data_IF_182018063702
#
_entry.id   IF_182018063702
#
_cell.length_a   1.000
_cell.length_b   1.000
_cell.length_c   1.000
_cell.angle_alpha   90.00
_cell.angle_beta   90.00
_cell.angle_gamma   90.00
#
_symmetry.space_group_name_H-M   'P 1'
#
loop_
_entity.id
_entity.type
_entity.pdbx_description
1 polymer ?
#
# COMPACT_ATOMS: atom_id res chain seq x y z
N UNK A 1 -22.45 23.05 -3.91
CA UNK A 1 -22.18 21.55 -3.22
C UNK A 1 -20.96 21.67 -2.71
N UNK A 2 -20.38 20.99 -1.30
CA UNK A 2 -19.13 20.94 -1.45
C UNK A 2 -18.63 19.67 -2.36
N UNK A 3 -17.23 19.47 -2.72
CA UNK A 3 -16.66 18.37 -3.61
C UNK A 3 -17.33 16.92 -3.01
N UNK A 4 -16.68 17.15 -1.34
CA UNK A 4 -17.07 15.63 -0.86
C UNK A 4 -18.33 14.90 -1.01
N UNK A 5 -19.19 16.22 -0.71
CA UNK A 5 -20.59 16.10 -0.98
C UNK A 5 -21.05 15.14 -2.33
N UNK A 6 -21.03 16.04 -2.78
CA UNK A 6 -21.37 15.42 -4.30
C UNK A 6 -20.16 13.90 -4.95
N UNK A 7 -19.53 13.83 -4.44
CA UNK A 7 -18.57 12.76 -4.25
C UNK A 7 -20.14 11.45 -3.56
N UNK A 8 -19.95 11.56 -2.47
CA UNK A 8 -20.65 10.47 -1.73
C UNK A 8 -22.10 10.28 -2.36
N UNK A 9 -22.75 11.44 -3.24
CA UNK A 9 -23.95 11.49 -3.55
C UNK A 9 -23.85 10.63 -5.02
N UNK A 10 -22.74 10.47 -5.83
CA UNK A 10 -22.56 9.78 -7.05
C UNK A 10 -21.87 8.32 -6.30
N UNK A 11 -21.39 8.17 -5.10
CA UNK A 11 -20.74 6.64 -4.51
C UNK A 11 -22.43 6.10 -4.53
N UNK A 12 -23.62 6.72 -3.84
CA UNK A 12 -24.66 6.30 -3.37
C UNK A 12 -25.53 5.59 -4.80
N UNK A 13 -25.22 6.65 -5.82
CA UNK A 13 -26.13 6.21 -7.15
C UNK A 13 -25.32 4.95 -7.82
N UNK A 14 -24.03 5.02 -7.17
CA UNK A 14 -23.32 3.68 -7.91
C UNK A 14 -23.43 1.93 -7.31
N UNK A 15 -23.52 2.33 -5.71
CA UNK A 15 -24.12 1.61 -4.92
C UNK A 15 -25.10 1.10 -5.61
N UNK A 16 -26.46 1.77 -5.73
CA UNK A 16 -28.03 1.50 -5.58
C UNK A 16 -27.59 0.62 -7.18
N UNK A 17 -27.09 0.91 -8.20
CA UNK A 17 -26.90 0.20 -9.13
C UNK A 17 -26.09 -0.97 -9.16
N UNK A 18 -25.56 -1.18 -8.73
CA UNK A 18 -24.82 -2.62 -8.16
C UNK A 18 -26.08 -3.40 -7.35
N UNK A 19 -26.21 -2.83 -6.65
CA UNK A 19 -27.59 -3.25 -6.04
C UNK A 19 -28.72 -3.95 -6.72
N UNK A 20 -29.11 -3.05 -8.17
CA UNK A 20 -30.28 -3.52 -8.47
C UNK A 20 -30.06 -4.24 -9.71
N UNK A 21 -28.57 -4.12 -10.64
CA UNK A 21 -28.17 -4.84 -11.23
C UNK A 21 -27.38 -6.08 -11.14
N UNK A 22 -26.64 -6.19 -10.25
CA UNK A 22 -26.07 -7.43 -9.48
C UNK A 22 -24.41 -6.57 -9.85
N UNK A 23 -23.31 -7.57 -8.97
CA UNK A 23 -22.54 -7.29 -8.79
C UNK A 23 -21.34 -7.20 -10.46
N UNK A 24 -22.37 -7.82 -11.37
CA UNK A 24 -21.57 -7.68 -12.68
C UNK A 24 -21.09 -6.76 -13.30
N UNK A 25 -21.77 -4.98 -12.78
CA UNK A 25 -21.32 -3.86 -13.01
C UNK A 25 -19.74 -2.98 -12.39
N UNK A 26 -19.92 -3.70 -11.44
CA UNK A 26 -18.49 -3.12 -10.56
C UNK A 26 -17.62 -2.90 -11.68
N UNK A 27 -17.33 -3.81 -13.11
CA UNK A 27 -16.71 -2.95 -13.79
C UNK A 27 -16.65 -1.63 -14.39
N UNK A 28 -18.04 -1.30 -14.65
CA UNK A 28 -18.52 -0.24 -15.28
C UNK A 28 -18.41 1.16 -14.39
N UNK A 29 -18.34 1.06 -13.14
CA UNK A 29 -18.43 2.38 -11.70
C UNK A 29 -17.25 3.33 -12.33
N UNK A 30 -16.27 3.02 -12.54
CA UNK A 30 -15.20 3.77 -13.20
C UNK A 30 -15.34 4.81 -13.95
N UNK A 31 -16.41 4.19 -15.11
CA UNK A 31 -17.05 5.33 -16.32
C UNK A 31 -17.97 5.61 -15.59
N UNK A 32 -19.07 4.92 -14.71
CA UNK A 32 -20.54 5.50 -14.31
C UNK A 32 -19.65 6.97 -13.49
N UNK A 33 -19.15 6.84 -12.53
CA UNK A 33 -18.15 8.40 -11.60
C UNK A 33 -17.63 9.29 -12.25
N UNK A 34 -16.95 8.78 -13.49
CA UNK A 34 -16.34 9.54 -14.03
C UNK A 34 -17.16 10.35 -15.18
N UNK A 35 -18.33 9.83 -15.44
CA UNK A 35 -19.54 10.80 -16.37
C UNK A 35 -20.48 11.02 -15.05
N UNK A 36 -20.79 10.74 -14.44
CA UNK A 36 -21.07 11.75 -13.61
C UNK A 36 -20.63 13.06 -13.07
N UNK A 37 -19.13 12.68 -12.85
CA UNK A 37 -18.43 14.18 -12.08
C UNK A 37 -18.11 14.90 -13.40
N UNK A 38 -18.29 16.06 -12.68
CA UNK A 38 -17.50 17.19 -13.86
C UNK A 38 -16.53 17.64 -13.92
N UNK A 39 -15.31 17.18 -12.31
CA UNK A 39 -14.26 17.41 -11.90
C UNK A 39 -13.58 15.62 -11.50
N UNK A 40 -12.41 15.32 -12.12
CA UNK A 40 -11.93 14.12 -11.39
C UNK A 40 -11.55 14.00 -9.74
N UNK A 41 -11.52 14.99 -9.25
CA UNK A 41 -11.19 14.64 -7.72
C UNK A 41 -12.59 14.15 -7.01
N UNK A 42 -13.90 14.72 -7.51
CA UNK A 42 -15.02 14.24 -7.40
C UNK A 42 -15.11 13.11 -7.65
N UNK A 43 -14.73 11.82 -9.14
CA UNK A 43 -15.16 11.06 -9.33
C UNK A 43 -13.90 10.02 -8.70
N UNK A 44 -13.02 10.38 -8.09
CA UNK A 44 -12.01 9.57 -7.86
C UNK A 44 -12.03 9.21 -5.93
N UNK A 45 -12.97 10.15 -5.24
CA UNK A 45 -13.12 10.04 -4.15
C UNK A 45 -14.62 9.06 -3.88
N UNK A 46 -15.40 9.75 -5.29
CA UNK A 46 -16.70 9.03 -5.55
C UNK A 46 -16.56 6.95 -5.67
N UNK A 47 -15.15 6.90 -6.63
CA UNK A 47 -14.84 5.56 -6.70
C UNK A 47 -14.24 4.72 -5.77
N UNK A 48 -13.51 5.44 -5.09
CA UNK A 48 -12.87 5.38 -3.63
C UNK A 48 -13.62 4.50 -2.61
N UNK A 49 -14.54 5.51 -2.52
CA UNK A 49 -16.08 5.13 -1.49
C UNK A 49 -16.65 3.71 -1.95
N UNK A 50 -17.36 3.71 -3.00
CA UNK A 50 -17.36 2.47 -3.87
C UNK A 50 -17.10 0.98 -3.87
N UNK A 51 -15.87 1.51 -4.18
CA UNK A 51 -14.81 0.09 -4.17
C UNK A 51 -14.48 -0.20 -2.76
N UNK A 52 -14.35 0.64 -2.10
CA UNK A 52 -13.84 -0.11 -0.69
C UNK A 52 -15.12 -0.05 -0.10
N UNK A 53 -16.32 0.84 -0.30
CA UNK A 53 -17.50 -0.25 0.21
C UNK A 53 -17.99 -1.60 -0.17
N UNK A 54 -18.17 -1.71 -1.46
CA UNK A 54 -18.71 -2.69 -1.80
C UNK A 54 -17.97 -4.03 -1.69
N UNK A 55 -16.91 -4.55 -1.30
CA UNK A 55 -15.90 -5.52 -0.72
C UNK A 55 -16.31 -5.44 0.80
N UNK A 56 -16.79 -4.95 1.71
CA UNK A 56 -17.05 -4.36 3.11
C UNK A 56 -18.46 -4.64 3.20
N UNK A 57 -19.58 -4.75 2.13
CA UNK A 57 -20.80 -4.79 2.37
C UNK A 57 -21.73 -5.75 3.13
N UNK A 58 -20.95 -7.27 3.54
CA UNK A 58 -21.21 -8.37 4.13
C UNK A 58 -20.95 -8.17 5.71
N UNK A 59 -19.81 -7.61 5.94
CA UNK A 59 -19.30 -7.63 6.88
C UNK A 59 -20.44 -6.16 7.54
N UNK A 60 -20.20 -4.98 6.96
CA UNK A 60 -21.28 -3.82 7.71
C UNK A 60 -22.59 -4.31 7.79
N UNK A 61 -23.37 -5.15 6.56
CA UNK A 61 -24.34 -5.74 6.97
C UNK A 61 -24.53 -6.51 8.12
N UNK A 62 -24.08 -7.37 8.66
CA UNK A 62 -23.25 -8.09 9.63
C UNK A 62 -23.79 -7.35 11.07
N UNK A 63 -22.67 -6.13 11.09
CA UNK A 63 -22.64 -4.97 12.22
C UNK A 63 -24.05 -4.13 12.35
N UNK A 64 -24.92 -3.81 11.12
CA UNK A 64 -26.06 -3.09 11.33
C UNK A 64 -27.16 -4.02 11.48
N UNK A 65 -27.36 -5.66 11.34
CA UNK A 65 -28.39 -6.31 11.61
C UNK A 65 -27.91 -6.25 13.30
N UNK A 66 -26.76 -6.44 13.86
CA UNK A 66 -26.41 -6.81 14.70
C UNK A 66 -27.09 -5.49 16.18
N UNK A 67 -26.96 -4.32 15.83
CA UNK A 67 -27.44 -3.24 16.17
C UNK A 67 -28.94 -3.01 16.44
N UNK A 68 -29.79 -3.40 15.23
CA UNK A 68 -31.00 -3.06 14.54
C UNK A 68 -31.77 -4.55 15.36
N UNK A 69 -32.35 -4.29 16.63
CA UNK A 69 -33.30 -5.11 17.11
C UNK A 69 -34.95 -4.65 16.21
N UNK A 70 -35.22 -5.74 15.96
CA UNK A 70 -36.47 -6.07 15.10
C UNK A 70 -36.42 -5.97 13.48
N UNK A 71 -35.54 -5.62 12.95
CA UNK A 71 -35.20 -5.05 11.65
C UNK A 71 -34.54 -5.85 10.42
N UNK A 72 -35.38 -6.62 9.48
CA UNK A 72 -34.62 -6.62 8.53
C UNK A 72 -34.02 -5.71 7.15
N UNK A 73 -33.02 -6.05 6.85
CA UNK A 73 -32.26 -5.35 6.31
C UNK A 73 -32.33 -5.48 5.01
N UNK A 74 -33.50 -6.53 4.49
CA UNK A 74 -33.81 -6.66 3.25
C UNK A 74 -35.21 -5.76 2.97
N UNK A 75 -35.95 -5.53 4.11
CA UNK A 75 -36.94 -4.55 4.54
C UNK A 75 -37.06 -3.12 4.26
N UNK A 76 -35.75 -3.03 4.04
CA UNK A 76 -35.55 -1.29 4.41
C UNK A 76 -35.60 -0.92 2.90
N UNK A 77 -36.14 0.46 2.38
CA UNK A 77 -35.70 1.21 1.33
C UNK A 77 -34.52 0.83 0.38
N UNK A 78 -33.81 0.79 -0.63
CA UNK A 78 -32.54 0.61 -0.65
C UNK A 78 -32.11 1.26 -1.18
N UNK A 79 -32.57 2.94 -0.92
CA UNK A 79 -31.52 4.21 -0.56
C UNK A 79 -31.21 4.23 0.33
N UNK A 80 -31.90 3.96 1.95
CA UNK A 80 -31.59 3.65 3.20
C UNK A 80 -30.35 2.84 3.51
N UNK A 81 -30.46 1.41 2.72
CA UNK A 81 -29.41 0.71 2.89
C UNK A 81 -28.07 1.03 2.33
N UNK A 82 -28.30 1.93 0.52
CA UNK A 82 -26.86 1.97 0.88
C UNK A 82 -26.17 3.04 1.45
N UNK A 83 -27.33 4.42 2.08
CA UNK A 83 -26.65 5.68 2.64
C UNK A 83 -25.90 4.78 3.84
N UNK A 84 -26.42 4.18 4.87
CA UNK A 84 -26.08 3.23 5.63
C UNK A 84 -24.65 2.62 5.88
N UNK A 85 -24.56 1.68 4.49
CA UNK A 85 -23.44 0.60 4.06
C UNK A 85 -22.05 1.79 4.01
N UNK A 86 -22.64 2.84 2.89
CA UNK A 86 -21.42 3.65 2.27
C UNK A 86 -21.06 4.83 3.98
N UNK A 87 -22.37 4.77 4.95
CA UNK A 87 -21.77 5.80 6.32
C UNK A 87 -21.15 4.93 7.29
N UNK A 88 -21.32 3.16 7.41
CA UNK A 88 -20.74 2.63 7.97
C UNK A 88 -19.19 1.86 7.47
N UNK A 89 -18.89 2.41 6.10
CA UNK A 89 -17.72 2.48 5.54
C UNK A 89 -17.12 3.23 5.94
N UNK A 90 -17.33 4.54 5.69
CA UNK A 90 -16.39 5.62 6.37
C UNK A 90 -15.95 5.32 7.76
N UNK A 91 -17.06 5.25 8.54
CA UNK A 91 -17.48 5.15 10.32
C UNK A 91 -15.92 4.17 10.76
N UNK A 92 -16.41 3.18 9.98
CA UNK A 92 -15.72 1.58 10.33
C UNK A 92 -14.13 1.74 9.63
N UNK A 93 -13.53 2.10 8.09
CA UNK A 93 -12.82 2.20 7.54
C UNK A 93 -11.83 3.13 7.15
N UNK A 94 -12.45 4.79 7.43
CA UNK A 94 -11.61 5.51 6.92
C UNK A 94 -11.85 6.51 8.37
N UNK A 95 -10.45 6.56 8.66
CA UNK A 95 -9.91 7.23 10.00
C UNK A 95 -9.51 9.12 9.58
N UNK A 96 -9.53 9.48 8.42
CA UNK A 96 -9.50 10.50 8.18
C UNK A 96 -10.44 11.19 7.96
N UNK A 97 -12.01 10.70 8.10
CA UNK A 97 -13.02 11.30 8.00
C UNK A 97 -13.73 11.29 9.38
N UNK A 98 -13.78 12.59 10.05
CA UNK A 98 -14.66 12.59 11.43
C UNK A 98 -15.85 11.80 11.57
N UNK A 99 -16.15 11.17 12.68
CA UNK A 99 -17.64 10.53 12.53
C UNK A 99 -18.72 11.38 12.68
N UNK A 100 -18.69 12.12 13.19
CA UNK A 100 -19.68 13.21 12.87
C UNK A 100 -20.10 13.50 11.08
N UNK A 101 -19.32 14.04 10.72
CA UNK A 101 -19.20 14.55 9.08
C UNK A 101 -19.76 13.14 8.93
N UNK A 102 -19.63 12.07 8.69
CA UNK A 102 -19.79 10.91 8.09
C UNK A 102 -21.41 10.53 8.22
N UNK A 103 -22.09 10.75 9.76
CA UNK A 103 -22.95 10.77 10.56
C UNK A 103 -23.91 11.48 9.50
N UNK A 104 -23.03 13.48 9.66
CA UNK A 104 -24.61 14.31 9.20
C UNK A 104 -24.34 14.12 7.52
N UNK A 105 -22.98 13.82 6.92
CA UNK A 105 -23.45 13.58 5.30
C UNK A 105 -24.58 12.54 4.92
N UNK A 106 -24.45 11.04 5.70
CA UNK A 106 -25.70 10.20 5.61
C UNK A 106 -27.11 10.65 6.00
N UNK A 107 -27.31 11.22 7.05
CA UNK A 107 -28.48 11.73 7.01
C UNK A 107 -28.99 13.14 6.38
N UNK A 108 -28.32 13.72 5.53
CA UNK A 108 -28.41 14.55 4.77
C UNK A 108 -28.65 13.87 3.10
N UNK A 109 -28.28 12.73 3.11
CA UNK A 109 -28.22 12.09 1.76
C UNK A 109 -29.73 11.57 2.25
N UNK A 110 -29.87 10.47 3.38
CA UNK A 110 -30.82 9.91 3.50
C UNK A 110 -32.21 11.24 3.37
N UNK A 111 -32.42 12.20 4.01
CA UNK A 111 -33.54 12.99 3.62
C UNK A 111 -33.73 13.39 2.09
N UNK A 112 -32.55 13.67 1.63
CA UNK A 112 -32.55 14.55 -0.32
C UNK A 112 -33.60 13.08 -1.08
N UNK A 113 -32.65 11.39 -0.91
CA UNK A 113 -32.83 10.47 -1.73
C UNK A 113 -34.16 9.37 -1.11
N UNK A 114 -34.36 9.61 -0.05
CA UNK A 114 -35.32 8.50 0.27
C UNK A 114 -36.54 9.01 0.97
N UNK A 115 -37.25 9.19 2.19
CA UNK A 115 -38.58 8.98 3.19
C UNK A 115 -38.35 10.62 3.84
N UNK A 116 -39.17 10.83 4.29
CA UNK A 116 -39.41 11.97 5.03
C UNK A 116 -38.96 11.50 6.63
N UNK A 117 -38.67 10.40 7.15
CA UNK A 117 -38.57 9.72 8.15
C UNK A 117 -36.91 8.98 8.63
N UNK A 118 -36.87 9.13 6.94
CA UNK A 118 -35.50 8.54 6.67
C UNK A 118 -33.97 8.48 7.34
N UNK A 119 -34.12 10.28 7.74
CA UNK A 119 -33.10 11.09 8.39
C UNK A 119 -33.17 10.82 9.75
N UNK A 120 -34.20 10.89 10.49
CA UNK A 120 -33.65 10.39 11.79
C UNK A 120 -33.67 8.59 12.45
N UNK A 121 -34.35 8.32 11.14
CA UNK A 121 -33.57 6.77 11.11
C UNK A 121 -32.21 6.42 10.56
N UNK A 122 -31.81 7.18 9.66
CA UNK A 122 -29.96 6.56 9.26
C UNK A 122 -29.12 7.12 10.96
N UNK A 123 -29.69 8.65 11.64
CA UNK A 123 -29.30 8.81 12.39
C UNK A 123 -29.35 8.15 13.74
N UNK A 124 -30.38 7.50 13.89
CA UNK A 124 -30.45 6.17 15.05
C UNK A 124 -29.91 5.29 15.03
N UNK A 125 -29.55 4.67 13.73
CA UNK A 125 -28.79 3.51 13.49
C UNK A 125 -26.86 4.01 13.51
N UNK A 126 -26.99 4.78 13.10
CA UNK A 126 -25.35 5.25 12.90
C UNK A 126 -24.90 5.64 14.23
N UNK A 127 -25.81 6.52 15.10
CA UNK A 127 -25.49 6.67 16.24
C UNK A 127 -25.14 5.23 17.28
N UNK A 128 -25.87 4.23 16.96
CA UNK A 128 -25.62 2.95 17.55
C UNK A 128 -24.38 1.93 17.42
N UNK A 129 -24.24 2.04 15.97
CA UNK A 129 -22.84 1.81 15.28
C UNK A 129 -21.53 2.52 15.77
N UNK A 130 -21.79 3.71 15.33
CA UNK A 130 -20.86 5.03 16.35
C UNK A 130 -20.20 4.29 18.29
N UNK A 131 -21.42 4.56 19.00
CA UNK A 131 -21.39 4.23 20.14
C UNK A 131 -21.25 2.42 20.93
N UNK A 132 -21.41 1.73 19.64
CA UNK A 132 -20.64 -0.11 19.80
C UNK A 132 -19.31 -0.22 18.98
N UNK A 133 -19.29 0.45 18.00
CA UNK A 133 -18.06 -0.16 17.22
C UNK A 133 -16.85 0.89 17.04
N UNK A 134 -17.02 2.41 17.33
CA UNK A 134 -15.92 3.25 16.93
C UNK A 134 -16.11 3.38 18.70
N UNK A 135 -16.96 4.28 19.30
CA UNK A 135 -16.38 4.91 20.64
C UNK A 135 -16.45 3.96 21.48
N UNK A 136 -16.80 2.61 21.80
CA UNK A 136 -16.33 1.54 23.23
C UNK A 136 -15.19 0.85 22.65
N UNK A 137 -14.80 1.25 21.04
CA UNK A 137 -13.29 0.98 20.83
C UNK A 137 -12.20 1.68 21.47
N UNK A 138 -12.72 3.35 21.96
CA UNK A 138 -11.92 4.31 22.23
C UNK A 138 -12.43 4.25 24.08
N UNK A 139 -12.99 3.65 24.32
CA UNK A 139 -13.23 3.75 26.08
C UNK A 139 -12.07 2.56 26.73
N UNK A 140 -11.18 2.01 26.09
CA UNK A 140 -10.00 1.10 26.50
C UNK A 140 -8.49 1.96 26.62
N UNK A 141 -8.48 3.31 26.27
CA UNK A 141 -7.68 4.73 26.05
C UNK A 141 -7.67 5.44 26.67
N UNK A 142 -8.61 5.41 27.76
CA UNK A 142 -8.16 6.87 28.92
C UNK A 142 -8.71 6.86 29.71
N UNK A 143 -8.00 6.99 31.12
CA UNK A 143 -7.93 7.02 32.54
C UNK A 143 -6.52 6.61 33.38
N UNK A 144 -5.91 7.72 33.20
CA UNK A 144 -4.77 7.77 34.81
C UNK A 144 -4.83 8.18 35.76
N UNK A 145 -5.38 7.92 36.67
CA UNK A 145 -4.62 8.82 37.88
C UNK A 145 -4.53 7.37 38.75
N UNK A 146 -2.97 6.91 39.16
CA UNK A 146 -3.14 6.59 40.79
C UNK A 146 -2.76 5.64 41.56
N UNK A 147 -2.65 4.47 41.04
CA UNK A 147 -2.07 3.43 41.66
C UNK A 147 -0.80 2.12 40.94
N UNK A 148 0.07 1.79 41.60
CA UNK A 148 1.10 1.58 41.34
C UNK A 148 0.92 -0.27 41.08
N UNK A 149 -0.38 -0.92 40.29
CA UNK A 149 -0.09 -1.86 40.10
C UNK A 149 0.17 -2.63 38.56
N UNK A 150 1.42 -3.39 38.88
CA UNK A 150 2.16 -4.25 37.31
C UNK A 150 0.05 -5.08 36.64
N UNK A 151 -0.06 -4.38 35.82
CA UNK A 151 -0.62 -5.06 34.93
C UNK A 151 -0.06 -5.75 33.83
N UNK A 152 0.26 -6.82 33.70
CA UNK A 152 1.01 -7.80 33.02
C UNK A 152 -0.02 -7.74 31.48
N UNK A 153 -0.37 -6.90 30.62
CA UNK A 153 -1.29 -7.39 29.67
C UNK A 153 -0.89 -8.65 29.12
N UNK A 154 -1.43 -9.62 29.09
CA UNK A 154 -1.17 -10.41 28.12
C UNK A 154 -1.44 -10.38 26.74
N UNK A 155 -0.48 -9.53 26.10
CA UNK A 155 -0.05 -9.22 24.43
C UNK A 155 -0.39 -10.37 23.62
N UNK A 156 -1.77 -10.62 23.22
CA UNK A 156 -1.88 -11.84 22.34
C UNK A 156 -0.21 -12.03 21.18
N UNK A 157 -0.31 -13.58 20.91
CA UNK A 157 0.83 -13.90 20.33
C UNK A 157 0.98 -12.95 18.94
N UNK A 158 1.88 -12.34 18.88
CA UNK A 158 2.23 -11.67 17.41
C UNK A 158 1.85 -12.53 16.27
N UNK A 159 1.07 -12.18 15.20
CA UNK A 159 0.89 -12.56 14.09
C UNK A 159 0.95 -11.75 12.50
N UNK A 160 1.59 -12.59 11.70
CA UNK A 160 1.61 -11.85 10.63
C UNK A 160 2.58 -11.08 10.15
N UNK A 161 2.86 -10.64 8.91
CA UNK A 161 3.80 -10.05 8.24
C UNK A 161 3.95 -9.22 7.36
N UNK A 162 4.32 -7.76 7.28
CA UNK A 162 4.22 -7.27 6.03
C UNK A 162 5.58 -6.86 5.38
N UNK A 163 5.66 -7.37 4.00
CA UNK A 163 7.45 -7.54 3.57
C UNK A 163 7.41 -6.74 2.64
N UNK A 164 6.73 -5.81 2.32
CA UNK A 164 7.08 -4.67 1.62
C UNK A 164 6.97 -3.29 2.28
N UNK A 165 8.00 -3.12 2.53
CA UNK A 165 8.48 -1.30 3.73
C UNK A 165 9.34 -0.85 3.45
N UNK A 166 9.43 1.02 3.16
CA UNK A 166 10.43 1.98 2.60
C UNK A 166 10.43 2.67 3.82
N UNK A 167 11.74 3.02 4.17
CA UNK A 167 12.09 4.17 5.07
C UNK A 167 12.68 4.87 4.39
N UNK A 168 13.11 6.17 5.47
CA UNK A 168 14.25 6.95 5.13
C UNK A 168 15.59 7.17 4.54
N UNK A 169 15.80 5.95 4.38
CA UNK A 169 16.93 5.19 3.70
C UNK A 169 16.69 5.28 2.07
N UNK A 170 15.55 5.50 1.42
CA UNK A 170 15.35 5.40 -0.20
C UNK A 170 14.33 6.58 -0.34
N UNK A 171 13.12 5.97 -0.44
CA UNK A 171 11.67 7.23 -0.69
C UNK A 171 10.83 6.92 0.34
N UNK A 172 11.18 6.38 0.95
CA UNK A 172 10.29 6.53 2.16
C UNK A 172 10.27 7.64 3.38
N UNK A 173 9.51 7.79 3.89
CA UNK A 173 9.30 8.64 5.22
C UNK A 173 9.92 8.75 6.50
N UNK A 174 9.18 7.51 6.66
CA UNK A 174 9.76 7.24 8.40
C UNK A 174 10.57 6.21 8.78
N UNK A 175 11.30 6.97 9.23
CA UNK A 175 12.67 6.53 10.01
C UNK A 175 12.88 4.64 10.63
N UNK A 176 13.63 3.99 9.74
CA UNK A 176 13.79 2.43 10.80
C UNK A 176 13.32 2.18 12.00
N UNK A 177 13.62 3.03 13.04
CA UNK A 177 12.90 2.87 14.09
C UNK A 177 11.51 3.11 14.34
N UNK A 178 10.78 4.13 13.81
CA UNK A 178 9.45 4.76 13.37
C UNK A 178 8.74 3.05 12.87
N UNK A 179 8.89 2.82 12.12
CA UNK A 179 8.51 1.74 11.38
C UNK A 179 8.58 0.37 12.11
N UNK A 180 9.43 0.26 12.70
CA UNK A 180 9.55 -0.91 13.65
C UNK A 180 8.67 -0.91 15.19
N UNK A 181 8.33 0.35 15.74
CA UNK A 181 7.16 0.80 16.39
C UNK A 181 6.21 0.63 16.20
N UNK A 182 6.01 1.39 15.07
CA UNK A 182 4.46 1.27 14.52
C UNK A 182 4.20 -0.36 14.59
N UNK A 183 5.18 -1.26 13.44
CA UNK A 183 4.72 -2.59 13.52
C UNK A 183 4.49 -3.73 14.63
N UNK A 184 4.99 -2.91 15.82
CA UNK A 184 5.13 -3.26 17.16
C UNK A 184 3.73 -3.15 17.46
N UNK A 185 3.33 -1.50 17.33
CA UNK A 185 2.16 -1.14 17.80
C UNK A 185 0.76 -2.00 17.14
N UNK A 186 0.90 -2.73 16.23
CA UNK A 186 0.33 -3.64 14.95
C UNK A 186 0.27 -4.87 15.65
N UNK A 187 1.25 -4.88 16.34
CA UNK A 187 0.96 -6.41 16.82
C UNK A 187 2.04 -7.58 15.87
N UNK A 188 2.42 -6.96 14.76
CA UNK A 188 3.21 -7.71 13.48
C UNK A 188 3.93 -8.60 14.18
N UNK A 189 3.87 -10.05 13.62
CA UNK A 189 5.37 -10.74 13.87
C UNK A 189 6.73 -10.71 13.16
N UNK A 190 6.11 -10.30 11.87
CA UNK A 190 7.37 -9.80 11.18
C UNK A 190 6.68 -8.78 9.88
N UNK A 191 8.57 -8.31 9.92
CA UNK A 191 8.62 -7.18 8.81
C UNK A 191 9.63 -7.46 7.92
N UNK A 192 9.55 -7.11 7.06
CA UNK A 192 10.79 -6.53 6.07
C UNK A 192 10.61 -5.21 5.25
N UNK A 193 12.02 -4.86 5.98
CA UNK A 193 12.51 -3.24 4.84
C UNK A 193 13.02 -3.46 3.70
N UNK A 194 12.68 -2.71 2.86
CA UNK A 194 12.91 -3.76 1.62
C UNK A 194 13.29 -1.85 0.58
N UNK A 195 13.99 -1.30 1.25
CA UNK A 195 14.49 -0.09 0.56
C UNK A 195 15.44 0.08 -0.64
N UNK A 196 14.86 1.17 -1.69
CA UNK A 196 14.92 0.91 -2.82
C UNK A 196 16.78 1.33 -2.83
N UNK A 197 17.01 -0.37 -3.75
CA UNK A 197 18.79 -0.21 -3.84
C UNK A 197 19.74 0.26 -2.93
N UNK A 198 19.03 -0.27 -1.32
CA UNK A 198 19.74 0.06 -0.19
C UNK A 198 19.57 -1.02 1.33
N UNK A 199 20.43 -1.08 1.79
CA UNK A 199 20.15 -2.15 3.11
C UNK A 199 20.53 -1.60 4.12
N UNK A 200 20.67 -0.07 3.98
CA UNK A 200 21.49 1.03 5.10
C UNK A 200 20.26 1.03 6.69
N UNK A 201 19.17 0.72 6.29
CA UNK A 201 18.31 0.69 7.15
C UNK A 201 18.21 -0.28 8.30
N UNK A 202 18.71 -1.45 7.49
CA UNK A 202 18.29 -2.85 8.09
C UNK A 202 18.91 -3.03 9.54
N UNK A 203 20.58 -2.91 9.85
CA UNK A 203 20.87 -2.71 10.77
C UNK A 203 20.68 -2.19 11.53
N UNK A 204 20.24 -1.38 12.25
CA UNK A 204 19.42 0.14 12.82
C UNK A 204 18.43 -0.57 13.22
N UNK A 205 17.32 -0.91 12.36
CA UNK A 205 16.05 -1.58 12.47
C UNK A 205 16.23 -3.05 13.74
N UNK A 206 16.93 -4.21 12.90
CA UNK A 206 17.76 -4.95 13.74
C UNK A 206 17.73 -4.84 15.13
N UNK A 207 19.26 -3.92 15.31
CA UNK A 207 19.94 -3.07 16.86
C UNK A 207 18.31 -2.67 17.54
N UNK A 208 17.43 -1.92 17.03
CA UNK A 208 16.53 -1.34 17.75
C UNK A 208 15.64 -2.04 18.06
N UNK A 209 15.08 -3.16 17.72
CA UNK A 209 14.10 -4.00 17.51
C UNK A 209 14.86 -5.59 18.46
N UNK A 210 15.97 -5.84 18.92
CA UNK A 210 16.33 -6.50 19.89
C UNK A 210 16.05 -6.24 21.09
N UNK A 211 15.60 -7.71 21.34
CA UNK A 211 14.82 -7.87 22.39
C UNK A 211 13.09 -7.43 22.41
N UNK A 212 12.57 -7.09 21.64
CA UNK A 212 11.29 -6.72 21.51
C UNK A 212 10.29 -7.58 20.36
N UNK A 213 10.55 -8.50 20.10
CA UNK A 213 9.93 -9.93 19.92
C UNK A 213 9.18 -9.97 18.56
N UNK A 214 9.60 -8.82 17.69
CA UNK A 214 9.02 -8.84 16.36
C UNK A 214 10.28 -9.72 15.27
N UNK A 215 10.33 -9.62 14.23
CA UNK A 215 11.44 -10.42 13.47
C UNK A 215 11.80 -9.59 12.35
N UNK A 216 12.67 -9.49 11.80
CA UNK A 216 13.24 -8.33 10.96
C UNK A 216 14.21 -9.09 9.87
N UNK A 217 13.62 -9.34 8.89
CA UNK A 217 13.86 -10.20 7.53
C UNK A 217 14.82 -9.26 6.95
N UNK A 218 16.41 -9.74 6.84
CA UNK A 218 16.91 -8.46 5.74
C UNK A 218 16.77 -8.55 4.11
N UNK A 219 16.16 -7.03 3.85
CA UNK A 219 15.36 -7.19 3.03
C UNK A 219 16.03 -5.96 2.05
N UNK A 220 15.39 -5.89 0.31
CA UNK A 220 15.87 -5.19 -0.96
C UNK A 220 14.78 -5.08 -1.54
N UNK A 221 14.70 -3.58 -2.01
CA UNK A 221 14.07 -3.46 -3.82
C UNK A 221 15.00 -3.12 -4.39
N UNK A 222 15.25 -4.24 -5.58
CA UNK A 222 16.41 -3.70 -6.56
C UNK A 222 16.05 -3.81 -7.63
N UNK A 223 15.88 -2.24 -8.12
CA UNK A 223 15.44 -1.51 -9.52
C UNK A 223 16.38 -1.95 -10.32
N UNK A 224 15.87 -2.83 -11.54
CA UNK A 224 15.85 -3.20 -12.76
C UNK A 224 15.54 -3.08 -13.73
N UNK A 225 16.15 -2.89 -15.13
CA UNK A 225 15.83 -2.63 -16.46
C UNK A 225 15.50 -3.80 -17.02
N UNK A 226 14.36 -3.98 -17.89
CA UNK A 226 13.96 -4.81 -19.09
C UNK A 226 13.24 -3.80 -20.12
N UNK A 227 14.52 -3.55 -20.84
CA UNK A 227 13.71 -2.90 -21.86
C UNK A 227 12.10 -3.03 -22.73
N UNK A 228 11.28 -2.03 -22.46
CA UNK A 228 11.55 -0.58 -22.09
C UNK A 228 11.34 -0.43 -21.08
N UNK A 229 11.13 -1.01 -19.64
CA UNK A 229 10.24 -0.57 -18.27
C UNK A 229 11.17 -0.98 -17.48
N UNK A 230 11.41 -0.07 -16.25
CA UNK A 230 12.07 -0.39 -15.29
C UNK A 230 10.54 -1.66 -14.06
N UNK A 231 11.46 -2.44 -13.52
CA UNK A 231 11.05 -3.53 -13.15
C UNK A 231 11.60 -4.13 -11.92
N UNK A 232 11.21 -4.11 -10.70
CA UNK A 232 11.44 -4.36 -9.24
C UNK A 232 11.39 -5.30 -8.99
N UNK A 233 12.89 -5.91 -8.13
CA UNK A 233 12.82 -7.50 -7.76
C UNK A 233 13.37 -7.21 -6.33
N UNK A 234 12.18 -7.81 -5.50
CA UNK A 234 12.69 -7.65 -3.98
C UNK A 234 13.15 -9.13 -3.72
N UNK A 235 14.51 -8.75 -2.90
CA UNK A 235 15.43 -9.99 -2.20
C UNK A 235 14.93 -9.92 -1.01
N UNK A 236 14.77 -11.25 -0.51
CA UNK A 236 14.34 -11.38 1.21
C UNK A 236 15.99 -12.60 1.67
N UNK A 237 15.98 -12.11 2.79
CA UNK A 237 17.01 -12.95 3.57
C UNK A 237 18.27 -13.16 2.95
N UNK A 238 18.64 -11.57 2.25
CA UNK A 238 19.79 -11.64 1.81
C UNK A 238 21.02 -11.25 2.88
N UNK A 239 21.99 -11.65 2.33
CA UNK A 239 23.19 -11.68 3.16
C UNK A 239 23.78 -10.02 3.07
N UNK A 240 23.34 -9.18 3.75
CA UNK A 240 23.98 -7.96 4.08
C UNK A 240 25.65 -7.91 4.33
N UNK A 241 26.26 -8.74 4.20
CA UNK A 241 27.91 -8.42 4.39
C UNK A 241 28.39 -8.76 2.98
N UNK A 242 27.79 -9.50 2.55
CA UNK A 242 27.82 -9.92 0.64
C UNK A 242 28.42 -9.17 -0.27
N UNK A 243 29.73 -8.96 -0.50
CA UNK A 243 30.64 -8.06 -1.38
C UNK A 243 29.99 -7.40 -2.45
N UNK A 244 29.48 -8.37 -3.26
CA UNK A 244 29.33 -8.43 -4.39
C UNK A 244 27.87 -7.14 -4.65
N UNK A 245 26.56 -7.83 -3.05
CA UNK A 245 25.85 -7.13 -3.80
C UNK A 245 25.96 -5.60 -2.85
N UNK A 246 26.71 -5.66 -1.90
CA UNK A 246 27.30 -4.07 -1.50
C UNK A 246 27.50 -3.52 -2.63
N UNK A 247 28.91 -4.02 -3.35
CA UNK A 247 29.25 -3.06 -4.44
C UNK A 247 28.66 -2.54 -5.52
N UNK A 248 27.26 -3.43 -5.65
CA UNK A 248 26.42 -3.25 -6.77
C UNK A 248 25.35 -2.15 -6.04
N UNK A 249 24.94 -2.66 -4.88
CA UNK A 249 24.03 -1.09 -4.07
C UNK A 249 24.70 0.00 -4.52
N UNK A 250 25.68 0.19 -3.89
CA UNK A 250 26.62 1.69 -3.98
C UNK A 250 27.09 2.01 -5.63
N UNK A 251 27.02 1.35 -6.77
CA UNK A 251 26.97 1.51 -8.03
C UNK A 251 25.32 1.68 -8.19
N UNK A 252 24.84 1.38 -8.17
CA UNK A 252 23.71 1.61 -8.75
C UNK A 252 22.94 3.20 -7.50
N UNK A 253 23.34 3.49 -6.49
CA UNK A 253 23.06 4.68 -5.98
C UNK A 253 24.03 5.73 -6.67
N UNK A 254 25.03 5.70 -6.94
CA UNK A 254 25.59 6.95 -7.79
C UNK A 254 25.22 6.85 -9.15
N UNK A 255 24.59 6.15 -9.86
CA UNK A 255 24.00 6.25 -11.16
C UNK A 255 22.83 6.62 -10.71
N UNK A 256 22.10 6.85 -9.86
CA UNK A 256 21.02 7.38 -9.17
C UNK A 256 20.56 8.79 -8.96
N UNK A 257 22.37 9.24 -8.06
CA UNK A 257 22.64 10.67 -8.41
C UNK A 257 22.90 11.05 -9.59
N UNK A 258 23.93 10.33 -10.92
CA UNK A 258 24.38 11.06 -11.99
C UNK A 258 22.36 11.12 -12.87
N UNK A 259 21.44 10.10 -12.85
CA UNK A 259 20.35 10.05 -13.55
C UNK A 259 19.31 11.57 -13.01
N UNK A 260 19.73 11.63 -11.44
CA UNK A 260 18.82 12.65 -11.21
C UNK A 260 19.43 14.02 -11.84
N UNK A 261 21.05 14.35 -11.90
CA UNK A 261 21.62 15.23 -12.82
C UNK A 261 21.03 15.04 -14.29
N UNK A 262 20.68 14.23 -14.97
CA UNK A 262 19.90 14.14 -16.33
C UNK A 262 18.93 14.57 -16.10
N UNK A 263 17.85 14.10 -14.97
CA UNK A 263 16.91 14.47 -15.27
C UNK A 263 16.45 15.84 -15.51
N UNK A 264 16.98 16.44 -13.91
CA UNK A 264 16.90 18.60 -13.93
C UNK A 264 17.28 18.85 -15.09
N UNK A 265 18.55 18.37 -15.62
CA UNK A 265 19.07 18.74 -17.10
C UNK A 265 17.71 19.01 -18.37
N UNK A 266 17.54 17.77 -18.41
CA UNK A 266 16.11 17.84 -19.27
C UNK A 266 14.38 18.82 -18.98
N UNK A 267 14.63 18.18 -17.77
CA UNK A 267 13.68 19.55 -16.81
C UNK A 267 13.41 21.71 -17.01
N UNK A 268 14.88 21.80 -17.07
CA UNK A 268 15.37 22.95 -17.71
C UNK A 268 15.77 23.57 -18.58
N UNK A 269 15.73 22.19 -19.84
CA UNK A 269 15.64 22.60 -20.54
C UNK A 269 14.27 22.63 -21.69
N UNK A 270 13.23 22.30 -20.53
CA UNK A 270 11.93 22.41 -20.87
C UNK A 270 11.51 24.06 -20.75
N UNK A 271 12.26 24.51 -19.79
CA UNK A 271 11.69 25.69 -19.04
C UNK A 271 11.32 25.72 -17.19
N UNK A 272 11.31 24.34 -17.36
CA UNK A 272 11.42 23.82 -16.11
C UNK A 272 12.52 23.74 -14.75
N UNK A 273 13.24 24.71 -13.99
CA UNK A 273 14.30 24.94 -13.56
C UNK A 273 14.14 24.27 -12.07
N UNK A 274 14.85 23.14 -11.98
CA UNK A 274 14.75 22.64 -10.65
C UNK A 274 16.45 22.68 -10.61
N UNK A 275 16.87 22.92 -9.41
CA UNK A 275 18.08 22.24 -8.93
C UNK A 275 18.41 21.64 -8.47
N UNK A 276 19.88 20.32 -9.12
CA UNK A 276 19.65 18.50 -8.68
C UNK A 276 20.01 18.71 -7.10
N UNK A 277 20.55 19.80 -6.68
CA UNK A 277 20.79 20.10 -5.33
C UNK A 277 19.55 20.24 -4.07
N UNK A 278 18.19 20.99 -4.48
CA UNK A 278 16.99 20.54 -4.02
C UNK A 278 16.38 19.50 -3.72
N UNK A 279 16.80 18.39 -5.04
CA UNK A 279 16.18 16.74 -5.39
C UNK A 279 17.21 16.06 -4.06
N UNK A 280 18.42 16.43 -3.85
CA UNK A 280 18.98 15.72 -3.01
C UNK A 280 18.97 16.18 -1.66
N UNK A 281 18.69 17.27 -0.99
CA UNK A 281 17.80 17.94 -0.05
C UNK A 281 16.91 16.96 0.22
N UNK A 282 15.45 16.73 -0.38
CA UNK A 282 14.87 16.26 -0.29
C UNK A 282 14.54 14.77 0.44
N UNK A 283 15.51 13.87 -0.76
CA UNK A 283 16.23 13.11 -0.57
C UNK A 283 16.67 12.43 1.05
N UNK A 284 17.66 13.34 1.37
CA UNK A 284 18.24 13.67 2.79
C UNK A 284 19.51 12.23 2.39
N UNK A 285 18.98 11.62 3.18
CA UNK A 285 20.13 10.60 3.45
C UNK A 285 19.46 8.92 2.88
N UNK A 286 18.23 9.20 2.07
CA UNK A 286 18.04 8.19 1.18
C UNK A 286 18.35 8.05 -0.38
N UNK A 287 18.24 7.36 -1.25
CA UNK A 287 18.84 6.92 -2.18
C UNK A 287 17.56 7.78 -3.22
N UNK A 288 18.51 8.87 -3.81
CA UNK A 288 17.64 9.61 -4.17
C UNK A 288 16.56 8.81 -5.84
N UNK A 289 15.74 9.65 -6.23
CA UNK A 289 14.78 9.14 -7.31
C UNK A 289 13.91 10.25 -7.80
N UNK A 290 12.78 9.25 -8.82
CA UNK A 290 12.36 10.21 -9.22
C UNK A 290 10.83 10.75 -8.76
N UNK A 291 10.75 9.68 -7.70
CA UNK A 291 9.46 10.54 -6.43
C UNK A 291 10.14 11.83 -5.17
N UNK A 292 11.53 11.64 -5.69
CA UNK A 292 12.00 12.92 -5.00
C UNK A 292 12.15 14.42 -5.78
N UNK A 293 11.94 13.83 -7.60
CA UNK A 293 11.91 15.14 -8.67
C UNK A 293 10.93 15.73 -8.79
N UNK A 294 9.65 14.41 -8.27
CA UNK A 294 8.08 14.95 -8.27
C UNK A 294 7.55 15.86 -7.08
N UNK A 295 8.22 15.52 -5.95
CA UNK A 295 8.49 16.39 -4.97
C UNK A 295 8.83 17.98 -5.14
N UNK A 296 10.17 18.03 -5.22
CA UNK A 296 10.31 19.45 -5.99
C UNK A 296 9.67 20.00 -6.66
N UNK A 297 9.53 19.29 -7.99
CA UNK A 297 8.31 19.95 -9.10
C UNK A 297 7.21 20.49 -8.23
N UNK A 298 6.53 19.97 -7.38
CA UNK A 298 5.23 20.38 -6.50
C UNK A 298 5.75 21.65 -5.22
N UNK A 299 6.94 21.43 -5.17
CA UNK A 299 7.42 22.64 -4.27
C UNK A 299 7.48 23.67 -4.67
N UNK A 300 8.24 23.88 -6.39
CA UNK A 300 8.47 24.63 -6.62
C UNK A 300 6.74 25.62 -7.59
N UNK A 301 5.70 24.40 -7.50
CA UNK A 301 4.41 24.81 -8.06
C UNK A 301 4.56 24.89 -9.44
N UNK A 302 5.38 24.13 -10.19
CA UNK A 302 5.29 23.47 -11.66
C UNK A 302 4.10 22.47 -11.62
N UNK A 303 3.98 21.56 -10.78
CA UNK A 303 3.13 20.64 -10.31
C UNK A 303 1.94 20.88 -9.53
N UNK A 304 0.59 20.38 -9.11
CA UNK A 304 -0.29 20.32 -7.89
C UNK A 304 0.33 19.22 -7.30
N UNK A 305 0.26 18.22 -7.69
CA UNK A 305 0.93 16.67 -7.14
C UNK A 305 1.76 16.17 -7.73
N UNK A 306 1.94 14.80 -6.75
CA UNK A 306 2.94 13.86 -7.58
C UNK A 306 2.22 13.24 -8.90
N UNK A 307 1.39 12.68 -8.83
CA UNK A 307 0.71 12.11 -10.04
C UNK A 307 0.74 13.09 -11.33
N UNK A 308 0.72 14.49 -10.98
CA UNK A 308 0.83 15.50 -12.35
C UNK A 308 2.35 15.32 -12.66
N UNK A 309 2.86 15.42 -11.70
CA UNK A 309 4.97 15.25 -12.07
C UNK A 309 5.04 13.97 -12.61
N UNK A 310 4.72 13.07 -12.26
CA UNK A 310 5.00 11.92 -13.11
C UNK A 310 4.09 12.00 -14.75
N UNK A 311 2.74 12.23 -14.50
CA UNK A 311 2.48 12.42 -15.70
C UNK A 311 2.58 13.07 -17.06
N UNK A 312 3.25 14.12 -16.32
CA UNK A 312 3.74 15.16 -17.15
C UNK A 312 5.06 15.35 -17.71
N UNK A 313 6.26 14.76 -16.57
CA UNK A 313 7.52 14.94 -16.99
C UNK A 313 8.06 13.30 -16.86
N UNK A 314 7.73 12.59 -15.77
CA UNK A 314 8.61 11.57 -15.06
C UNK A 314 8.25 10.15 -15.02
N UNK A 315 6.91 9.71 -15.69
CA UNK A 315 6.98 8.90 -16.27
C UNK A 315 7.51 8.09 -17.48
N UNK A 316 7.46 6.91 -17.98
CA UNK A 316 7.86 6.39 -19.01
C UNK A 316 7.20 6.99 -20.14
N UNK A 317 8.40 7.46 -21.24
CA UNK A 317 8.26 7.72 -22.55
C UNK A 317 7.64 9.51 -22.15
N UNK A 318 8.14 9.80 -21.21
CA UNK A 318 7.79 11.15 -20.36
C UNK A 318 9.03 12.59 -21.22
N UNK A 319 8.77 13.95 -21.12
CA UNK A 319 9.95 14.14 -21.58
C UNK A 319 11.08 14.03 -20.87
N UNK A 320 10.64 14.14 -19.70
CA UNK A 320 12.34 13.89 -18.48
C UNK A 320 12.46 13.13 -18.22
N UNK A 321 12.13 11.59 -18.76
CA UNK A 321 12.76 10.35 -18.30
C UNK A 321 13.70 9.67 -18.91
N UNK A 322 14.33 9.57 -17.98
CA UNK A 322 16.25 8.66 -17.94
C UNK A 322 15.74 7.23 -17.81
N UNK A 323 15.97 6.22 -18.72
CA UNK A 323 15.88 4.89 -18.60
C UNK A 323 17.21 4.76 -17.13
N UNK A 324 16.68 3.45 -16.34
CA UNK A 324 17.70 3.02 -15.23
C UNK A 324 19.01 1.81 -15.99
N UNK A 325 19.86 1.50 -16.98
CA UNK A 325 20.06 0.73 -17.42
C UNK A 325 21.26 0.14 -16.98
N UNK A 326 21.64 0.86 -15.30
CA UNK A 326 22.76 -0.09 -14.85
C UNK A 326 22.66 -1.59 -14.50
N UNK A 327 21.15 -2.20 -13.92
CA UNK A 327 21.23 -3.31 -13.77
C UNK A 327 19.90 -3.88 -14.40
N UNK A 328 20.66 -5.09 -15.28
CA UNK A 328 19.36 -6.10 -16.20
C UNK A 328 18.51 -6.71 -15.02
N UNK A 329 17.36 -7.36 -15.55
CA UNK A 329 16.80 -7.85 -14.92
C UNK A 329 17.74 -9.39 -14.29
N UNK A 330 17.80 -9.91 -15.49
CA UNK A 330 18.34 -11.01 -15.18
C UNK A 330 19.58 -10.86 -14.19
N UNK A 331 20.44 -10.01 -14.35
CA UNK A 331 21.22 -9.73 -13.32
C UNK A 331 21.08 -9.25 -11.89
N UNK A 332 19.78 -8.82 -11.81
CA UNK A 332 19.38 -8.67 -10.21
C UNK A 332 18.77 -10.08 -9.79
N UNK A 333 18.11 -10.59 -10.09
CA UNK A 333 17.80 -12.00 -9.82
C UNK A 333 18.47 -12.66 -9.41
N UNK A 334 19.75 -13.20 -10.17
CA UNK A 334 21.01 -13.67 -10.06
C UNK A 334 21.74 -12.93 -8.74
N UNK A 335 21.69 -12.07 -8.93
CA UNK A 335 22.96 -10.91 -7.85
C UNK A 335 22.13 -11.54 -6.54
N UNK A 336 20.92 -11.39 -6.30
CA UNK A 336 19.88 -11.68 -5.02
C UNK A 336 19.95 -13.03 -4.90
N UNK A 337 19.82 -13.76 -5.58
CA UNK A 337 20.37 -15.54 -4.84
C UNK A 337 21.55 -16.06 -5.29
N UNK A 338 22.91 -15.06 -5.68
CA UNK A 338 23.99 -15.11 -5.66
C UNK A 338 24.68 -15.14 -4.31
N UNK A 339 23.80 -13.95 -3.74
CA UNK A 339 23.94 -13.69 -2.34
C UNK A 339 23.28 -14.06 -1.04
N UNK A 340 22.89 -15.19 -1.18
CA UNK A 340 22.05 -15.91 -0.75
C UNK A 340 21.21 -15.72 -0.49
N UNK A 341 19.93 -14.86 -1.20
CA UNK A 341 18.43 -14.29 -0.87
C UNK A 341 17.67 -14.76 -1.58
N UNK A 342 16.12 -14.71 -1.37
CA UNK A 342 15.40 -15.41 -2.25
C UNK A 342 14.70 -14.21 -3.14
N UNK A 343 14.81 -14.21 -4.73
CA UNK A 343 14.60 -13.35 -5.50
C UNK A 343 12.61 -13.33 -5.54
N UNK A 344 12.09 -12.34 -5.42
CA UNK A 344 10.50 -12.10 -5.53
C UNK A 344 10.29 -10.91 -6.66
N UNK A 345 9.41 -11.07 -7.86
CA UNK A 345 8.85 -10.52 -8.70
C UNK A 345 7.57 -9.20 -7.95
N UNK A 346 8.14 -8.11 -7.54
CA UNK A 346 7.49 -6.97 -6.96
C UNK A 346 5.98 -6.28 -7.70
N UNK A 347 5.03 -6.50 -6.98
CA UNK A 347 3.77 -5.69 -7.59
C UNK A 347 3.93 -5.87 -9.38
N UNK A 348 3.60 -7.01 -9.50
CA UNK A 348 3.13 -7.47 -11.25
C UNK A 348 1.92 -6.77 -11.93
N UNK A 349 1.61 -6.45 -11.03
CA UNK A 349 -0.43 -5.89 -11.42
C UNK A 349 0.15 -4.33 -11.72
N UNK A 350 1.27 -3.73 -11.45
CA UNK A 350 1.28 -2.13 -11.07
C UNK A 350 2.25 -1.94 -12.63
N UNK A 351 3.54 -3.24 -12.66
CA UNK A 351 4.05 -3.08 -14.05
C UNK A 351 3.13 -3.62 -15.13
N UNK A 352 2.54 -4.78 -15.28
CA UNK A 352 1.91 -5.24 -16.12
C UNK A 352 2.30 -6.32 -17.06
N UNK A 353 3.71 -7.02 -16.94
CA UNK A 353 4.51 -7.73 -17.51
C UNK A 353 4.63 -8.97 -17.02
N UNK A 354 3.42 -9.95 -17.00
CA UNK A 354 3.29 -11.03 -16.77
C UNK A 354 4.12 -12.00 -17.42
N UNK A 355 3.94 -11.32 -18.91
CA UNK A 355 4.42 -12.37 -19.89
C UNK A 355 6.28 -12.50 -19.61
N UNK A 356 6.42 -11.68 -18.89
CA UNK A 356 7.98 -11.87 -18.66
C UNK A 356 8.39 -12.58 -17.51
N UNK A 357 7.09 -13.44 -16.42
CA UNK A 357 7.75 -14.46 -15.68
C UNK A 357 8.16 -15.57 -15.51
N UNK A 358 7.55 -16.20 -17.11
CA UNK A 358 8.47 -17.48 -17.28
C UNK A 358 10.15 -17.24 -17.67
N UNK A 359 10.65 -16.26 -18.30
CA UNK A 359 12.01 -15.90 -18.07
C UNK A 359 12.60 -15.47 -16.75
N UNK A 360 11.43 -14.81 -16.05
CA UNK A 360 12.30 -14.44 -14.53
C UNK A 360 12.86 -15.85 -13.81
N UNK A 361 11.46 -16.98 -14.09
CA UNK A 361 11.76 -18.14 -13.63
C UNK A 361 13.47 -19.04 -14.66
N UNK A 362 13.17 -18.90 -16.09
CA UNK A 362 14.30 -19.10 -16.30
C UNK A 362 15.93 -18.44 -15.74
N UNK A 363 15.76 -17.32 -15.20
CA UNK A 363 16.95 -16.42 -14.36
C UNK A 363 17.43 -16.81 -12.95
N UNK A 364 16.11 -17.59 -12.63
CA UNK A 364 16.07 -18.08 -10.92
C UNK A 364 15.08 -17.42 -10.32
N UNK A 365 14.42 -16.50 -10.42
CA UNK A 365 13.04 -16.26 -10.00
C UNK A 365 12.22 -17.46 -8.98
N UNK A 366 12.19 -16.98 -8.25
CA UNK A 366 11.63 -17.61 -6.71
C UNK A 366 10.58 -17.43 -6.14
N UNK A 367 9.88 -16.34 -6.44
CA UNK A 367 8.50 -15.76 -5.38
C UNK A 367 7.96 -14.75 -6.28
N UNK A 368 6.84 -14.35 -6.19
CA UNK A 368 5.75 -13.27 -6.78
C UNK A 368 5.18 -12.76 -6.05
N UNK A 369 5.10 -11.56 -5.56
CA UNK A 369 4.30 -10.86 -4.92
C UNK A 369 3.28 -10.44 -5.27
N UNK A 370 2.05 -11.54 -4.47
CA UNK A 370 0.59 -11.63 -4.57
C UNK A 370 -0.32 -10.54 -4.15
N UNK A 371 -0.20 -9.99 -2.67
CA UNK A 371 -0.72 -9.50 -2.28
C UNK A 371 -0.33 -8.12 -1.83
N UNK A 372 -1.02 -7.27 -2.70
CA UNK A 372 -0.40 -5.87 -2.76
C UNK A 372 -1.41 -4.69 -2.39
N UNK A 373 -1.54 -3.95 -2.37
CA UNK A 373 -2.38 -2.49 -2.24
C UNK A 373 -3.36 -2.09 -3.37
N UNK A 374 -3.27 -2.04 -4.91
CA UNK A 374 -3.72 -1.99 -5.93
C UNK A 374 -3.88 -3.44 -6.52
N UNK A 375 -3.59 -4.57 -6.17
CA UNK A 375 -3.69 -6.08 -6.96
C UNK A 375 -5.90 -6.19 -6.57
N UNK A 376 -5.82 -6.10 -7.33
CA UNK A 376 -7.91 -6.37 -7.24
C UNK A 376 -7.83 -7.76 -7.33
N UNK A 377 -9.14 -9.01 -6.73
CA UNK A 377 -9.36 -10.11 -6.52
C UNK A 377 -8.68 -11.09 -7.91
N UNK A 378 -8.88 -10.49 -9.18
CA UNK A 378 -8.17 -10.71 -10.54
C UNK A 378 -7.24 -10.98 -10.56
N UNK A 379 -6.62 -10.01 -10.06
CA UNK A 379 -4.83 -10.29 -10.15
C UNK A 379 -4.48 -11.30 -9.02
N UNK A 380 -5.00 -11.04 -7.77
CA UNK A 380 -5.00 -12.04 -6.40
C UNK A 380 -4.14 -13.45 -7.34
N UNK A 381 -6.01 -13.89 -7.68
CA UNK A 381 -6.62 -15.10 -8.48
C UNK A 381 -5.27 -15.39 -9.25
N UNK A 382 -4.72 -14.91 -10.29
CA UNK A 382 -4.22 -14.96 -11.49
C UNK A 382 -2.91 -15.33 -11.05
N UNK A 383 -2.46 -14.43 -9.69
CA UNK A 383 -0.76 -14.59 -9.68
C UNK A 383 -0.52 -16.02 -8.46
N UNK A 384 -1.68 -16.20 -7.74
CA UNK A 384 -1.87 -17.45 -7.15
C UNK A 384 -1.45 -18.58 -8.32
N UNK A 385 -2.31 -18.48 -9.27
CA UNK A 385 -2.09 -18.96 -10.64
C UNK A 385 -0.64 -19.31 -11.07
N UNK A 386 -0.37 -18.39 -11.38
CA UNK A 386 1.09 -18.58 -11.75
C UNK A 386 2.30 -18.85 -10.91
N UNK A 387 1.67 -18.57 -9.50
CA UNK A 387 3.00 -18.88 -8.36
C UNK A 387 2.92 -20.78 -8.32
N UNK A 388 1.42 -20.76 -8.60
CA UNK A 388 1.72 -22.84 -8.52
C UNK A 388 1.83 -23.04 -9.79
N UNK A 389 1.75 -22.62 -10.65
CA UNK A 389 2.13 -23.15 -12.25
C UNK A 389 3.79 -23.66 -12.21
N UNK A 390 4.31 -22.62 -11.53
CA UNK A 390 5.94 -22.15 -11.66
C UNK A 390 6.94 -22.47 -10.42
N UNK A 391 6.10 -22.50 -9.70
CA UNK A 391 6.55 -23.79 -8.10
C UNK A 391 7.02 -22.19 -7.30
N UNK A 392 6.66 -20.87 -7.44
CA UNK A 392 6.98 -19.63 -6.97
C UNK A 392 6.39 -18.92 -5.52
N UNK A 393 6.86 -18.85 -4.61
CA UNK A 393 6.76 -18.37 -3.44
C UNK A 393 5.55 -17.73 -3.44
N UNK A 394 4.78 -17.15 -2.63
CA UNK A 394 3.63 -16.17 -2.14
C UNK A 394 4.18 -15.23 -1.49
N UNK A 395 4.17 -13.90 -1.86
CA UNK A 395 4.87 -12.49 -1.15
C UNK A 395 3.55 -11.85 -0.69
N UNK A 396 3.65 -11.01 0.06
CA UNK A 396 2.62 -9.56 0.18
C UNK A 396 3.09 -8.68 1.43
N UNK A 397 3.31 -7.29 1.16
CA UNK A 397 3.29 -6.29 1.41
C UNK A 397 2.79 -4.89 1.29
N UNK A 398 2.46 -3.87 2.31
CA UNK A 398 2.35 -2.60 2.10
C UNK A 398 2.60 -1.87 1.11
N UNK A 399 3.81 -1.86 0.39
CA UNK A 399 4.35 -0.96 -0.05
C UNK A 399 4.48 0.43 0.56
N UNK A 400 4.69 0.55 1.89
CA UNK A 400 4.65 1.48 2.71
C UNK A 400 5.56 2.95 2.25
N UNK A 401 5.04 4.27 2.53
CA UNK A 401 6.27 4.59 2.17
C UNK A 401 5.89 6.31 3.01
N UNK A 402 5.30 5.83 4.29
CA UNK A 402 4.62 6.77 5.15
C UNK A 402 3.99 8.38 4.59
N UNK A 403 4.44 9.34 5.25
CA UNK A 403 3.81 10.37 4.56
C UNK A 403 3.43 10.33 3.32
N UNK A 404 4.59 9.80 2.32
CA UNK A 404 4.42 9.95 0.46
C UNK A 404 3.72 9.09 -0.34
N UNK A 405 2.86 8.37 0.63
CA UNK A 405 1.48 7.47 0.26
C UNK A 405 1.10 7.35 1.80
N UNK A 406 0.40 8.25 2.24
CA UNK A 406 -0.08 8.27 3.05
C UNK A 406 -1.39 7.54 3.86
N UNK A 407 -2.40 7.39 2.46
CA UNK A 407 -2.98 6.61 2.13
C UNK A 407 -2.94 4.70 2.61
N UNK A 408 -1.67 4.52 2.19
CA UNK A 408 -1.33 2.99 2.35
C UNK A 408 -0.33 3.61 3.90
N UNK A 409 -1.14 2.28 4.82
CA UNK A 409 -0.63 1.98 6.09
C UNK A 409 0.17 1.22 6.22
N UNK A 410 1.39 1.24 7.18
CA UNK A 410 2.09 -0.27 7.41
C UNK A 410 1.06 -1.15 8.10
N UNK A 411 1.23 -2.45 7.47
CA UNK A 411 0.56 -3.52 7.77
C UNK A 411 -1.21 -3.31 7.29
N UNK A 412 -1.07 -2.14 6.54
CA UNK A 412 -2.68 -2.30 5.72
C UNK A 412 -2.55 -3.58 4.50
N UNK A 413 -1.42 -4.29 4.07
CA UNK A 413 -1.48 -5.71 3.73
C UNK A 413 -0.60 -6.39 4.47
N UNK A 414 -0.56 -7.78 4.85
CA UNK A 414 -0.33 -8.64 5.47
C UNK A 414 -0.59 -9.76 4.50
N UNK A 415 0.24 -10.91 5.06
CA UNK A 415 0.76 -12.49 5.01
C UNK A 415 1.03 -13.10 6.43
N UNK A 416 0.31 -14.24 6.05
CA UNK A 416 0.15 -15.02 7.21
C UNK A 416 1.65 -15.46 7.80
N UNK A 417 1.93 -15.92 9.16
CA UNK A 417 3.29 -16.57 9.30
C UNK A 417 3.63 -17.80 8.54
N UNK A 418 2.96 -18.65 8.14
CA UNK A 418 3.21 -19.73 7.82
C UNK A 418 3.90 -19.32 6.00
N UNK A 419 3.00 -18.59 5.25
CA UNK A 419 4.23 -17.64 4.37
C UNK A 419 5.22 -17.58 4.68
N UNK A 420 5.84 -16.59 5.85
CA UNK A 420 7.12 -16.32 6.08
C UNK A 420 7.74 -17.93 6.50
N UNK A 421 7.41 -18.31 6.88
CA UNK A 421 8.14 -19.95 7.37
C UNK A 421 8.30 -20.19 5.78
N UNK A 422 7.45 -20.58 4.67
CA UNK A 422 8.21 -21.03 3.56
C UNK A 422 8.98 -20.19 3.05
N UNK A 423 9.14 -18.84 2.86
CA UNK A 423 10.39 -18.23 2.01
C UNK A 423 11.48 -18.42 3.10
N UNK A 424 11.86 -18.48 4.24
CA UNK A 424 12.94 -19.10 5.19
C UNK A 424 13.19 -20.66 5.18
N UNK A 425 12.58 -21.21 4.48
CA UNK A 425 12.54 -23.15 4.38
C UNK A 425 12.78 -23.15 3.13
N UNK A 426 12.80 -21.86 2.50
CA UNK A 426 13.20 -21.77 0.92
C UNK A 426 14.69 -21.54 0.83
N UNK A 427 15.13 -20.64 1.59
CA UNK A 427 16.11 -19.88 1.86
C UNK A 427 17.28 -21.02 2.55
N UNK A 428 16.97 -21.77 3.28
CA UNK A 428 18.13 -22.42 4.37
C UNK A 428 18.06 -23.33 3.41
N UNK A 429 17.13 -23.94 2.52
CA UNK A 429 17.24 -25.54 1.38
C UNK A 429 18.71 -24.70 0.68
N UNK A 430 18.27 -23.44 -0.15
CA UNK A 430 19.41 -22.90 -0.83
C UNK A 430 20.37 -22.61 -0.36
N UNK A 431 20.71 -22.29 0.83
CA UNK A 431 22.09 -22.26 1.34
C UNK A 431 22.71 -23.25 1.92
N UNK A 432 22.06 -24.22 1.80
CA UNK A 432 22.20 -25.63 2.56
C UNK A 432 23.32 -26.33 1.25
N UNK A 433 22.29 -26.14 -0.15
CA UNK A 433 22.68 -26.52 -1.34
C UNK A 433 24.05 -25.50 -1.75
N UNK A 434 24.42 -24.41 -1.35
CA UNK A 434 25.45 -23.89 -1.18
C UNK A 434 26.92 -24.10 -0.69
N UNK A 435 26.44 -24.71 0.35
CA UNK A 435 27.51 -24.84 1.21
C UNK A 435 28.30 -26.10 1.20
N UNK A 436 26.98 -26.88 0.76
CA UNK A 436 27.62 -28.33 0.13
C UNK A 436 28.67 -28.60 -1.37
N UNK A 437 28.51 -27.02 -2.10
CA UNK A 437 29.29 -27.30 -3.02
C UNK A 437 30.57 -26.07 -2.62
N UNK A 438 30.69 -25.89 -1.93
CA UNK A 438 32.33 -25.67 -1.42
C UNK A 438 33.04 -26.24 -1.18
#
# INVERSE_FOLDING_TARGET
MRKRTLSREIALQALYQLEVRGDEIIKEIDSFCRKQAKEAEISDFAIMLVKGCFPAIKEIDKKIISISENWDLHRMAVIDRNVLRLACYELLYMSDIPPKVSINEAIDLAKKYSTEKSGLFVNGVLDKVYSRYVKNGEEDQDGTSGLEEKVNLKIGKRSGGDLHIHTDYSDGTASPEEVVEEALRLNLQTIAITDHDSIDAIEIAQTFCNRKGINIIPAVELSSYYCPADIHILGYFIDIKNSALLGKLAELRLERIERIKKITKKLNNLGVNINPQEVFDIAGKGSPGRMHVAEALCKRGYCSNIRESFRRYLADKCPAYVPKMTLMLADAIKLINSSGGISVYSHPGTTKRDELIPKMVEYGLQGIEVYYPTHLPDDIERYLQLAKKYDLLVTGGSDYHGERRSFIKLGGITVDDGIVEKIKERHDNMVGMLSCNK
#
